data_IF_711961741315
#
_entry.id   IF_711961741315
#
_cell.length_a   1.000
_cell.length_b   1.000
_cell.length_c   1.000
_cell.angle_alpha   90.00
_cell.angle_beta   90.00
_cell.angle_gamma   90.00
#
_symmetry.space_group_name_H-M   'P 1'
#
loop_
_entity.id
_entity.type
_entity.pdbx_description
1 polymer ?
#
# COMPACT_ATOMS: atom_id res chain seq x y z
N UNK A 1 44.94 31.66 -10.86
CA UNK A 1 44.39 30.62 -9.83
C UNK A 1 42.54 31.42 -9.63
N UNK A 2 41.99 30.78 -9.85
CA UNK A 2 40.57 31.01 -9.65
C UNK A 2 40.23 29.65 -9.00
N UNK A 3 39.45 30.46 -7.90
CA UNK A 3 39.01 29.27 -7.22
C UNK A 3 37.71 29.45 -7.56
N UNK A 4 37.13 27.68 -7.41
CA UNK A 4 35.81 27.14 -7.60
C UNK A 4 35.06 27.24 -6.39
N UNK A 5 34.26 28.04 -6.14
CA UNK A 5 33.03 27.69 -5.32
C UNK A 5 32.28 26.70 -5.92
N UNK A 6 32.32 25.47 -5.30
CA UNK A 6 31.54 24.27 -5.33
C UNK A 6 30.09 24.66 -4.28
N UNK A 7 29.10 25.46 -5.01
CA UNK A 7 27.50 25.24 -3.73
C UNK A 7 27.23 23.78 -3.87
N UNK A 8 27.89 23.33 -2.86
CA UNK A 8 26.80 22.25 -2.22
C UNK A 8 25.57 22.79 -2.01
N UNK A 9 24.68 22.60 -2.76
CA UNK A 9 23.44 22.71 -2.40
C UNK A 9 23.07 21.65 -1.81
N UNK A 10 22.96 21.07 -0.35
CA UNK A 10 22.15 20.37 0.55
C UNK A 10 20.60 20.56 0.20
N UNK A 11 20.50 19.58 -0.79
CA UNK A 11 19.18 19.25 -0.94
C UNK A 11 18.63 18.55 0.23
N UNK A 12 17.89 19.34 0.87
CA UNK A 12 16.97 18.82 2.26
C UNK A 12 15.97 18.04 1.58
N UNK A 13 15.77 16.77 1.47
CA UNK A 13 14.57 16.34 0.65
C UNK A 13 13.62 16.76 1.71
N UNK A 14 12.27 17.28 1.99
CA UNK A 14 11.56 17.22 2.90
C UNK A 14 10.37 16.19 2.69
N UNK A 15 10.20 15.70 3.65
CA UNK A 15 8.82 14.94 3.58
C UNK A 15 7.93 15.37 2.76
N UNK A 16 7.57 14.47 1.72
CA UNK A 16 6.43 15.16 0.51
C UNK A 16 5.56 14.54 0.93
N UNK A 17 4.48 15.52 1.78
CA UNK A 17 3.16 14.79 2.50
C UNK A 17 1.96 15.63 1.33
N UNK A 18 1.20 14.18 0.98
CA UNK A 18 0.19 14.28 0.12
C UNK A 18 -1.38 14.62 1.09
N UNK A 19 -2.46 15.44 0.81
CA UNK A 19 -4.16 15.52 1.28
C UNK A 19 -4.48 15.71 0.48
N UNK A 20 -5.81 14.89 0.53
CA UNK A 20 -6.38 14.67 -0.32
C UNK A 20 -7.88 14.71 0.85
N UNK A 21 -9.08 15.53 0.57
CA UNK A 21 -10.40 15.47 1.21
C UNK A 21 -11.51 14.92 0.26
N UNK A 22 -12.54 13.92 0.86
CA UNK A 22 -12.98 13.45 -0.12
C UNK A 22 -14.55 13.47 0.75
N UNK A 23 -15.86 13.91 -0.26
CA UNK A 23 -17.06 13.14 -0.01
C UNK A 23 -17.10 11.85 -0.41
N UNK A 24 -17.55 11.04 0.75
CA UNK A 24 -17.99 9.85 0.53
C UNK A 24 -19.81 9.27 0.82
N UNK A 25 -20.44 8.99 -0.14
CA UNK A 25 -21.74 8.27 -0.41
C UNK A 25 -21.75 6.88 -0.37
N UNK A 26 -22.37 6.19 0.25
CA UNK A 26 -22.42 4.80 0.59
C UNK A 26 -23.82 4.59 0.93
N UNK A 27 -23.80 2.70 1.03
CA UNK A 27 -25.37 2.38 1.82
C UNK A 27 -24.81 1.74 3.66
N UNK A 28 -23.48 1.66 3.59
CA UNK A 28 -22.95 1.16 4.93
C UNK A 28 -21.41 2.33 5.44
N UNK A 29 -22.10 3.40 5.84
CA UNK A 29 -20.89 4.29 6.07
C UNK A 29 -19.99 3.65 7.57
N UNK A 30 -20.65 2.90 8.42
CA UNK A 30 -20.03 1.71 9.16
C UNK A 30 -18.61 1.37 8.67
N UNK A 31 -18.48 1.37 7.12
CA UNK A 31 -17.19 0.36 6.75
C UNK A 31 -16.09 1.61 6.55
N UNK A 32 -16.37 2.87 7.04
CA UNK A 32 -15.36 4.07 7.23
C UNK A 32 -15.20 4.45 8.45
N UNK A 33 -14.02 4.21 9.04
CA UNK A 33 -13.77 4.83 9.90
C UNK A 33 -12.21 5.62 10.35
N UNK A 34 -11.64 6.01 11.03
CA UNK A 34 -10.61 6.69 11.58
C UNK A 34 -10.17 5.56 11.44
N UNK A 35 -8.58 5.71 10.63
CA UNK A 35 -7.21 5.09 10.61
C UNK A 35 -6.17 5.80 10.54
N UNK A 36 -4.96 5.76 11.31
CA UNK A 36 -3.81 5.76 11.19
C UNK A 36 -2.67 5.15 11.69
N UNK A 37 -1.34 5.16 10.63
CA UNK A 37 -0.21 4.57 10.78
C UNK A 37 1.10 5.53 10.53
N UNK A 38 1.89 5.10 10.58
CA UNK A 38 3.30 5.97 10.38
C UNK A 38 3.17 6.91 9.38
N UNK A 39 2.16 6.41 8.40
CA UNK A 39 2.74 7.23 6.94
C UNK A 39 1.62 7.11 6.35
N UNK A 40 0.10 7.24 6.66
CA UNK A 40 -1.23 7.37 6.35
C UNK A 40 -2.28 7.44 7.68
N UNK A 41 -3.04 8.58 7.45
CA UNK A 41 -4.22 9.08 8.30
C UNK A 41 -4.93 9.63 7.86
N UNK A 42 -6.33 8.16 7.97
CA UNK A 42 -7.65 8.98 7.21
C UNK A 42 -8.92 9.51 8.92
N UNK A 43 -9.27 10.30 8.43
CA UNK A 43 -10.18 10.68 9.62
C UNK A 43 -11.71 10.89 8.96
N UNK A 44 -12.63 10.35 9.72
CA UNK A 44 -13.77 10.49 8.91
C UNK A 44 -14.71 11.48 10.02
N UNK A 45 -15.83 12.07 9.01
CA UNK A 45 -16.23 13.16 9.32
C UNK A 45 -17.95 12.35 8.98
N UNK A 46 -19.03 12.28 10.02
CA UNK A 46 -20.15 12.33 9.81
C UNK A 46 -20.78 13.31 8.75
N UNK A 47 -21.36 14.19 8.22
CA UNK A 47 -22.16 15.28 7.64
C UNK A 47 -23.65 15.01 6.91
N UNK A 48 -23.90 15.75 6.57
CA UNK A 48 -25.44 15.39 5.78
C UNK A 48 -25.20 15.14 4.82
N UNK A 49 -26.18 13.73 4.35
CA UNK A 49 -26.03 13.04 3.15
C UNK A 49 -24.85 12.40 2.88
N UNK A 50 -23.88 12.19 3.75
CA UNK A 50 -22.65 11.22 3.74
C UNK A 50 -21.31 11.53 4.53
N UNK A 51 -20.22 11.09 4.33
CA UNK A 51 -18.76 11.22 5.30
C UNK A 51 -17.99 12.64 4.30
N UNK A 52 -17.53 13.28 4.58
CA UNK A 52 -16.21 14.19 4.77
C UNK A 52 -14.95 13.14 5.32
N UNK A 53 -13.90 12.79 4.43
CA UNK A 53 -12.79 11.62 4.73
C UNK A 53 -11.87 12.36 4.21
N UNK A 54 -11.06 12.91 5.48
CA UNK A 54 -9.51 13.47 5.63
C UNK A 54 -8.37 12.57 5.21
N UNK A 55 -7.97 12.45 4.13
CA UNK A 55 -7.08 11.68 4.28
C UNK A 55 -5.32 12.41 3.52
N UNK A 56 -4.56 11.44 4.47
CA UNK A 56 -3.36 12.32 4.47
C UNK A 56 -1.83 11.19 4.28
N UNK A 57 -1.07 10.84 3.29
CA UNK A 57 0.13 10.62 3.30
C UNK A 57 1.73 11.38 3.43
N UNK A 58 2.53 10.50 3.93
CA UNK A 58 3.88 11.07 4.02
C UNK A 58 4.40 10.06 3.25
N UNK A 59 5.13 10.52 2.63
CA UNK A 59 6.30 9.46 1.87
C UNK A 59 7.38 9.24 3.14
N UNK A 60 7.20 8.12 3.48
CA UNK A 60 8.43 7.59 4.63
C UNK A 60 9.49 7.45 4.04
N UNK A 61 11.15 8.39 3.92
CA UNK A 61 11.99 8.25 3.95
C UNK A 61 12.59 6.68 4.51
N UNK A 62 12.41 5.72 3.63
CA UNK A 62 12.93 4.13 4.27
C UNK A 62 14.46 4.26 4.93
N UNK A 63 14.58 5.62 4.79
CA UNK A 63 16.40 5.43 5.87
C UNK A 63 16.12 5.15 7.64
N UNK A 64 15.32 5.53 7.91
CA UNK A 64 14.97 4.86 9.22
C UNK A 64 14.72 3.14 9.37
N UNK A 65 14.33 2.36 8.32
CA UNK A 65 14.25 1.24 8.32
C UNK A 65 15.14 0.43 8.12
N UNK A 66 16.54 0.91 8.36
CA UNK A 66 18.22 0.64 7.83
C UNK A 66 18.41 -0.90 8.80
N UNK A 67 17.24 -1.16 9.34
CA UNK A 67 17.04 -2.73 9.91
C UNK A 67 17.94 -3.79 8.87
N UNK A 68 19.04 -4.54 9.28
CA UNK A 68 19.44 -5.44 8.51
C UNK A 68 18.44 -6.44 7.86
N UNK A 69 18.80 -6.45 6.36
CA UNK A 69 17.92 -7.30 5.89
C UNK A 69 18.76 -8.78 6.17
N UNK A 70 17.79 -9.59 7.05
CA UNK A 70 17.96 -11.02 7.12
C UNK A 70 16.81 -11.90 6.87
N UNK A 71 17.11 -13.30 5.98
CA UNK A 71 16.03 -13.90 5.59
C UNK A 71 16.11 -14.59 7.10
N UNK A 72 14.96 -14.54 7.68
CA UNK A 72 14.64 -15.71 8.12
C UNK A 72 13.96 -17.45 7.73
N UNK A 73 15.68 -18.16 8.44
CA UNK A 73 15.57 -19.50 7.91
C UNK A 73 14.84 -20.18 8.13
N UNK A 74 14.25 -20.42 9.22
CA UNK A 74 13.26 -20.98 9.47
C UNK A 74 11.65 -20.37 8.45
N UNK A 75 11.42 -19.49 8.56
CA UNK A 75 9.78 -18.86 8.11
C UNK A 75 10.58 -19.11 6.55
N UNK A 76 11.30 -19.15 6.22
CA UNK A 76 11.57 -19.43 4.42
C UNK A 76 11.60 -21.20 4.32
N UNK A 77 11.96 -21.79 5.14
CA UNK A 77 11.85 -23.20 5.77
C UNK A 77 10.56 -23.58 4.79
N UNK A 78 9.66 -22.76 5.97
CA UNK A 78 8.19 -23.12 5.79
C UNK A 78 7.47 -22.84 4.84
N UNK A 79 8.15 -21.55 3.49
CA UNK A 79 7.15 -21.79 2.49
C UNK A 79 7.19 -22.45 1.28
N UNK A 80 6.38 -22.76 0.15
CA UNK A 80 5.87 -23.45 -0.92
C UNK A 80 7.68 -22.94 -1.59
N UNK A 81 7.85 -24.06 -2.27
CA UNK A 81 8.98 -23.64 -3.12
C UNK A 81 9.17 -22.25 -4.13
N UNK A 82 7.91 -22.41 -5.04
CA UNK A 82 7.85 -21.15 -5.57
C UNK A 82 8.09 -19.67 -5.07
N UNK A 83 7.41 -19.62 -3.68
CA UNK A 83 7.50 -18.73 -2.84
C UNK A 83 9.04 -18.56 -2.11
N UNK A 84 9.81 -19.58 -2.04
CA UNK A 84 11.41 -19.20 -1.70
C UNK A 84 12.02 -19.04 -2.81
N UNK A 85 12.07 -19.57 -4.01
CA UNK A 85 12.56 -18.58 -5.13
C UNK A 85 11.91 -17.28 -5.72
N UNK A 86 10.93 -17.04 -5.66
CA UNK A 86 10.73 -15.37 -5.67
C UNK A 86 11.24 -14.65 -4.45
N UNK A 87 11.16 -15.31 -3.06
CA UNK A 87 12.07 -14.54 -1.82
C UNK A 87 13.68 -14.22 -2.44
N UNK A 88 14.16 -15.34 -2.81
CA UNK A 88 15.78 -14.97 -3.20
C UNK A 88 15.75 -13.68 -4.62
N UNK A 89 14.71 -13.86 -5.14
CA UNK A 89 15.02 -12.79 -6.34
C UNK A 89 14.43 -11.56 -6.25
N UNK A 90 13.56 -11.51 -5.34
CA UNK A 90 13.09 -10.12 -4.31
C UNK A 90 13.96 -9.65 -3.88
N UNK A 91 15.19 -10.31 -2.97
CA UNK A 91 15.63 -10.22 -1.88
C UNK A 91 17.14 -9.75 -2.56
N UNK A 92 17.58 -10.01 -4.00
CA UNK A 92 18.59 -9.74 -4.63
C UNK A 92 19.20 -8.41 -4.36
N UNK A 93 20.29 -8.19 -4.30
CA UNK A 93 20.72 -7.11 -3.56
C UNK A 93 20.30 -6.05 -2.54
N UNK A 94 19.19 -6.73 -1.86
CA UNK A 94 19.22 -6.02 -0.41
C UNK A 94 19.77 -5.69 0.57
N UNK A 95 20.02 -4.67 1.11
CA UNK A 95 20.49 -4.38 2.33
C UNK A 95 20.11 -3.89 3.20
N UNK A 96 18.96 -3.38 2.96
CA UNK A 96 17.75 -2.77 3.98
C UNK A 96 16.70 -3.00 3.93
N UNK A 97 15.58 -3.74 4.80
CA UNK A 97 13.74 -3.86 4.77
C UNK A 97 13.16 -2.77 3.52
N UNK A 98 13.61 -1.95 3.42
CA UNK A 98 13.10 -0.80 2.68
C UNK A 98 13.67 -0.90 1.10
N UNK A 99 14.95 -1.61 0.64
CA UNK A 99 15.51 -2.28 -0.65
C UNK A 99 14.25 -3.14 -0.58
N UNK A 100 13.71 -4.16 0.35
CA UNK A 100 13.57 -5.13 0.11
C UNK A 100 11.89 -5.27 -0.37
N UNK A 101 11.51 -3.98 0.14
CA UNK A 101 10.02 -3.45 0.14
C UNK A 101 9.72 -3.12 -1.85
N UNK A 102 10.59 -2.09 -1.74
CA UNK A 102 11.54 -1.94 -3.05
C UNK A 102 11.46 -3.32 -3.98
N UNK A 103 12.32 -4.21 -3.81
CA UNK A 103 12.27 -5.38 -4.72
C UNK A 103 11.24 -6.50 -4.68
N UNK A 104 10.51 -6.24 -4.23
CA UNK A 104 9.19 -7.38 -3.95
C UNK A 104 8.22 -6.46 -4.89
N UNK A 105 8.09 -5.14 -4.98
CA UNK A 105 7.14 -4.58 -6.10
C UNK A 105 7.84 -4.57 -7.04
N UNK A 106 9.44 -4.65 -7.65
CA UNK A 106 10.03 -4.45 -8.72
C UNK A 106 9.76 -6.43 -9.40
N UNK A 107 9.79 -7.43 -8.91
CA UNK A 107 9.70 -8.47 -8.66
C UNK A 107 8.78 -8.82 -9.30
N UNK A 108 7.29 -8.37 -8.75
CA UNK A 108 5.96 -8.40 -8.41
C UNK A 108 5.10 -7.88 -10.57
N UNK A 109 6.14 -6.67 -10.49
CA UNK A 109 6.14 -5.89 -11.65
C UNK A 109 6.40 -6.66 -13.13
N UNK A 110 7.73 -7.55 -12.61
CA UNK A 110 8.03 -8.30 -13.97
C UNK A 110 7.44 -9.75 -14.07
N UNK A 111 6.73 -10.36 -12.74
CA UNK A 111 6.65 -11.30 -12.95
C UNK A 111 5.30 -11.56 -12.92
N UNK A 112 4.60 -11.10 -12.76
CA UNK A 112 2.82 -11.11 -12.50
C UNK A 112 1.91 -10.14 -13.01
N UNK A 113 1.67 -10.54 -14.25
CA UNK A 113 0.51 -9.46 -15.02
C UNK A 113 -0.59 -9.39 -14.15
N UNK A 114 -1.01 -8.26 -14.56
CA UNK A 114 -2.53 -8.18 -13.94
C UNK A 114 -3.66 -8.13 -14.67
N UNK A 115 -4.29 -9.33 -13.91
CA UNK A 115 -5.60 -9.67 -14.85
C UNK A 115 -6.36 -9.74 -13.95
N UNK A 116 -7.98 -9.49 -14.44
CA UNK A 116 -8.73 -9.13 -13.06
C UNK A 116 -10.02 -10.60 -13.41
N UNK A 117 -9.46 -11.64 -14.31
CA UNK A 117 -9.80 -13.00 -14.22
C UNK A 117 -10.27 -13.64 -13.33
N UNK A 118 -11.34 -14.06 -12.86
CA UNK A 118 -11.85 -14.84 -11.40
C UNK A 118 -10.40 -16.41 -11.39
N UNK A 119 -9.29 -16.19 -11.05
CA UNK A 119 -8.61 -16.99 -10.90
C UNK A 119 -7.69 -17.26 -9.55
N UNK A 120 -7.34 -18.30 -8.84
CA UNK A 120 -6.90 -18.40 -7.79
C UNK A 120 -5.81 -17.16 -7.88
N UNK A 121 -5.56 -17.05 -6.10
CA UNK A 121 -5.24 -15.91 -6.13
C UNK A 121 -4.20 -16.36 -5.01
N UNK A 122 -3.79 -17.13 -4.24
CA UNK A 122 -2.80 -17.25 -3.51
C UNK A 122 -1.49 -17.20 -3.84
N UNK A 123 -0.81 -17.23 -3.10
CA UNK A 123 1.01 -16.77 -3.14
C UNK A 123 1.52 -17.82 -4.14
N UNK A 124 1.09 -19.15 -4.10
CA UNK A 124 2.01 -20.03 -4.87
C UNK A 124 0.97 -20.23 -6.24
N UNK A 125 0.01 -19.76 -6.40
CA UNK A 125 -1.08 -20.06 -7.37
C UNK A 125 -0.48 -19.08 -8.39
N UNK A 126 -0.67 -17.68 -7.97
CA UNK A 126 -0.22 -16.42 -8.44
C UNK A 126 0.88 -16.62 -9.01
N UNK A 127 1.73 -17.26 -8.71
CA UNK A 127 3.64 -17.17 -8.97
C UNK A 127 3.54 -18.11 -9.70
N UNK A 128 3.12 -19.10 -9.61
CA UNK A 128 2.92 -20.18 -10.77
C UNK A 128 2.27 -20.18 -11.93
N UNK A 129 0.94 -19.90 -12.02
CA UNK A 129 0.41 -18.81 -13.12
C UNK A 129 1.05 -17.64 -13.74
N UNK A 130 1.72 -16.49 -13.30
CA UNK A 130 2.43 -15.15 -13.33
C UNK A 130 1.01 -14.21 -13.72
N UNK A 131 -0.05 -14.36 -13.07
CA UNK A 131 -1.00 -13.87 -13.56
C UNK A 131 -1.64 -13.32 -11.85
N UNK A 132 -2.34 -12.45 -11.90
CA UNK A 132 -3.11 -11.96 -10.42
C UNK A 132 -3.54 -10.22 -10.71
N UNK A 133 -4.84 -10.23 -9.70
CA UNK A 133 -4.93 -9.35 -9.88
C UNK A 133 -4.56 -8.51 -7.69
N UNK A 134 -5.08 -7.27 -7.40
CA UNK A 134 -4.79 -6.52 -6.10
C UNK A 134 -4.51 -7.47 -4.49
N UNK A 135 -5.53 -8.72 -4.79
CA UNK A 135 -5.61 -9.45 -4.13
C UNK A 135 -3.99 -10.74 -3.70
N UNK A 136 -3.75 -11.44 -5.18
CA UNK A 136 -3.06 -11.79 -5.63
C UNK A 136 -1.54 -11.38 -5.60
N UNK A 137 -1.69 -9.80 -5.54
CA UNK A 137 -0.03 -9.19 -5.56
C UNK A 137 0.09 -9.20 -4.28
N UNK A 138 -1.55 -8.74 -3.34
CA UNK A 138 -0.80 -8.56 -1.78
C UNK A 138 -0.43 -9.91 -0.85
N UNK A 139 -1.05 -11.20 -1.43
CA UNK A 139 -0.78 -12.42 -0.72
C UNK A 139 0.49 -13.09 -1.11
N UNK A 140 1.59 -12.74 -2.32
CA UNK A 140 2.86 -12.86 -2.60
C UNK A 140 3.07 -12.11 -1.84
N UNK A 141 3.23 -10.80 -1.68
CA UNK A 141 3.97 -9.44 -1.15
C UNK A 141 4.12 -10.19 0.61
N UNK A 142 2.70 -10.63 0.72
CA UNK A 142 2.62 -11.32 2.30
C UNK A 142 3.74 -12.22 2.69
N UNK A 143 3.58 -13.49 1.82
CA UNK A 143 4.18 -14.30 1.61
C UNK A 143 6.28 -13.76 2.00
N UNK A 144 6.54 -13.00 0.78
CA UNK A 144 8.18 -12.96 0.43
C UNK A 144 8.27 -12.18 1.99
N UNK A 145 7.55 -11.12 3.11
CA UNK A 145 7.94 -10.53 3.84
C UNK A 145 7.79 -11.90 4.75
N UNK A 146 6.73 -12.58 5.10
CA UNK A 146 6.88 -13.61 6.11
C UNK A 146 8.73 -14.19 5.78
N UNK A 147 8.86 -14.32 4.43
CA UNK A 147 10.43 -15.16 4.30
C UNK A 147 11.14 -14.53 5.25
N UNK A 148 11.39 -13.56 5.46
CA UNK A 148 12.22 -12.39 6.16
C UNK A 148 11.87 -12.37 7.73
N UNK A 149 10.73 -12.77 8.30
CA UNK A 149 10.28 -12.52 9.40
C UNK A 149 9.35 -11.43 9.94
N UNK A 150 8.99 -10.59 8.85
CA UNK A 150 8.06 -9.47 8.68
C UNK A 150 6.66 -9.86 8.88
N UNK A 151 5.97 -8.91 9.58
CA UNK A 151 5.10 -9.53 9.85
C UNK A 151 3.91 -8.42 9.07
N UNK A 152 2.82 -9.12 8.43
CA UNK A 152 1.94 -7.85 7.58
C UNK A 152 0.51 -8.71 7.87
N UNK A 153 -0.37 -7.78 7.63
CA UNK A 153 -2.08 -7.75 7.36
C UNK A 153 -2.72 -7.20 5.81
N UNK A 154 -3.19 -7.79 5.41
CA UNK A 154 -4.26 -7.15 4.50
C UNK A 154 -5.13 -6.27 4.84
N UNK A 155 -5.16 -5.27 4.05
CA UNK A 155 -6.13 -3.86 4.27
C UNK A 155 -7.09 -3.97 2.91
N UNK A 156 -8.31 -3.79 3.30
CA UNK A 156 -9.12 -3.30 2.29
C UNK A 156 -9.58 -1.84 2.28
N UNK A 157 -9.99 -1.46 1.25
CA UNK A 157 -10.46 -0.33 0.45
C UNK A 157 -10.82 -0.10 -0.92
N UNK A 158 -10.36 1.23 -1.34
CA UNK A 158 -10.61 2.13 -2.51
C UNK A 158 -9.31 2.46 -2.99
N UNK A 159 -8.89 2.52 -3.89
CA UNK A 159 -7.69 2.98 -4.35
C UNK A 159 -8.61 4.43 -5.53
N UNK A 160 -8.62 5.68 -5.10
CA UNK A 160 -8.84 6.55 -5.43
C UNK A 160 -8.58 7.21 -7.14
N UNK A 161 -8.84 6.36 -7.97
CA UNK A 161 -8.41 7.24 -9.40
C UNK A 161 -8.75 8.44 -10.26
N UNK A 162 -8.15 9.43 -9.88
CA UNK A 162 -8.54 10.42 -11.05
C UNK A 162 -8.49 9.98 -12.51
N UNK A 163 -9.82 10.48 -12.94
CA UNK A 163 -10.24 10.09 -14.55
C UNK A 163 -11.22 11.16 -15.01
N UNK A 164 -10.61 12.05 -15.90
CA UNK A 164 -11.46 13.00 -16.69
C UNK A 164 -12.30 14.49 -15.40
N UNK A 165 -11.85 14.30 -14.77
CA UNK A 165 -11.81 15.29 -13.73
C UNK A 165 -12.59 15.11 -12.23
N UNK A 166 -12.89 13.66 -12.28
CA UNK A 166 -14.10 12.68 -11.65
C UNK A 166 -12.79 11.81 -10.42
N UNK A 167 -13.39 11.87 -9.39
CA UNK A 167 -12.73 10.54 -8.37
C UNK A 167 -13.51 9.54 -8.65
N UNK A 168 -12.76 8.07 -9.00
CA UNK A 168 -13.19 7.03 -9.06
C UNK A 168 -12.61 6.25 -8.10
N UNK A 169 -13.77 5.63 -7.11
CA UNK A 169 -13.52 4.54 -5.71
C UNK A 169 -13.03 3.08 -7.33
N UNK A 170 -11.86 2.92 -7.01
CA UNK A 170 -11.87 1.33 -7.52
C UNK A 170 -11.67 0.53 -6.09
N UNK A 171 -12.17 -0.90 -6.21
CA UNK A 171 -12.05 -1.67 -5.12
C UNK A 171 -10.46 -1.94 -4.93
N UNK A 172 -9.66 -2.50 -4.05
CA UNK A 172 -8.15 -2.64 -3.88
C UNK A 172 -7.84 -2.89 -2.53
N UNK A 173 -7.04 -3.63 -2.57
CA UNK A 173 -6.16 -4.91 -1.28
C UNK A 173 -4.89 -3.92 -1.55
N UNK A 174 -4.07 -3.79 -0.56
CA UNK A 174 -2.88 -4.08 0.09
C UNK A 174 -2.70 -3.91 0.81
N UNK A 175 -0.97 -4.27 1.89
CA UNK A 175 -0.77 -4.42 3.32
C UNK A 175 -0.68 -3.12 4.05
N UNK A 176 -0.55 -3.71 5.13
CA UNK A 176 -0.35 -3.31 6.77
C UNK A 176 0.71 -3.95 7.11
N UNK A 177 2.18 -3.47 7.13
CA UNK A 177 3.41 -4.07 7.25
C UNK A 177 3.72 -3.57 8.41
N UNK A 178 4.12 -4.57 9.73
CA UNK A 178 4.64 -4.76 11.01
C UNK A 178 5.97 -4.51 11.58
N UNK A 179 6.57 -3.21 11.47
CA UNK A 179 8.35 -3.21 11.65
C UNK A 179 8.69 -2.97 13.03
N UNK A 180 9.90 -3.74 13.23
CA UNK A 180 10.27 -2.90 14.33
C UNK A 180 10.30 -2.29 15.43
N UNK A 181 10.25 -1.74 16.79
CA UNK A 181 9.78 -0.99 17.68
C UNK A 181 8.35 -0.70 17.39
N UNK A 182 7.23 -1.50 16.89
CA UNK A 182 6.03 -1.09 17.21
C UNK A 182 5.62 -0.26 15.81
N UNK A 183 6.27 0.03 14.98
CA UNK A 183 5.83 1.05 14.06
C UNK A 183 4.96 0.07 12.63
N UNK A 184 4.02 0.93 12.55
CA UNK A 184 3.04 0.24 11.14
C UNK A 184 3.48 1.36 9.62
N UNK A 185 3.16 0.32 8.65
CA UNK A 185 3.22 1.41 7.50
C UNK A 185 2.13 0.79 6.49
N UNK A 186 1.56 1.70 5.37
CA UNK A 186 0.96 0.90 4.31
C UNK A 186 2.56 0.63 3.36
N UNK A 187 2.02 -0.34 2.87
CA UNK A 187 2.70 -0.94 1.51
C UNK A 187 1.89 -1.24 0.53
N UNK A 188 1.90 -0.64 -0.51
CA UNK A 188 0.91 -1.17 -1.73
C UNK A 188 2.45 -1.77 -3.14
N UNK A 189 2.07 -3.53 -2.45
CA UNK A 189 2.87 -4.32 -3.84
C UNK A 189 3.03 -3.90 -5.55
N UNK A 190 1.96 -3.56 -5.83
CA UNK A 190 1.64 -3.28 -7.02
C UNK A 190 1.58 -1.58 -7.27
N UNK A 191 1.78 -0.63 -6.71
CA UNK A 191 2.25 0.96 -6.77
C UNK A 191 3.59 0.78 -5.74
N UNK A 192 4.32 1.35 -5.98
CA UNK A 192 5.91 1.94 -5.78
C UNK A 192 5.43 3.08 -4.14
N UNK A 193 4.57 3.86 -4.91
CA UNK A 193 4.26 5.03 -3.94
C UNK A 193 3.31 4.99 -3.55
N UNK A 194 2.64 4.96 -1.65
CA UNK A 194 1.87 5.17 -1.20
C UNK A 194 1.36 6.62 -0.90
N UNK A 195 0.52 7.23 -1.22
CA UNK A 195 -0.38 8.46 -1.47
C UNK A 195 -1.63 8.74 -0.49
N UNK A 196 -2.45 9.84 -0.41
CA UNK A 196 -3.19 10.05 0.14
C UNK A 196 -4.69 9.66 -0.95
N UNK A 197 -4.42 8.91 -1.76
CA UNK A 197 -5.57 8.36 -3.02
C UNK A 197 -5.50 6.92 -2.27
N UNK A 198 -5.46 6.31 -1.17
CA UNK A 198 -6.40 5.40 -0.44
C UNK A 198 -7.34 5.83 0.64
N UNK A 199 -8.34 5.17 0.11
CA UNK A 199 -9.76 5.43 0.97
C UNK A 199 -9.83 3.80 1.85
N UNK A 200 -9.56 3.86 3.53
CA UNK A 200 -9.23 2.35 4.40
C UNK A 200 -10.99 2.24 3.91
N UNK A 201 -11.21 1.28 3.95
CA UNK A 201 -12.56 0.51 4.53
C UNK A 201 -12.37 -1.10 5.14
N UNK A 202 -12.59 -0.12 6.69
CA UNK A 202 -12.47 -1.46 8.11
C UNK A 202 -11.56 -2.31 7.70
N UNK A 203 -10.24 -2.51 8.36
CA UNK A 203 -9.16 -3.35 8.25
C UNK A 203 -9.76 -4.80 8.57
N UNK A 204 -11.02 -5.19 9.11
CA UNK A 204 -11.51 -6.37 9.16
C UNK A 204 -12.03 -7.25 8.22
N UNK A 205 -12.94 -6.68 7.44
CA UNK A 205 -13.83 -7.03 6.46
C UNK A 205 -12.76 -8.67 5.61
N UNK A 206 -13.66 -9.03 5.20
CA UNK A 206 -12.84 -10.65 4.76
C UNK A 206 -12.99 -10.33 3.18
N UNK A 207 -12.43 -11.03 2.44
CA UNK A 207 -11.95 -10.58 0.38
C UNK A 207 -13.86 -10.49 0.16
N UNK A 208 -14.64 -11.74 0.93
CA UNK A 208 -16.00 -11.89 0.37
C UNK A 208 -16.79 -10.80 0.18
N UNK A 209 -16.90 -9.57 1.11
CA UNK A 209 -17.26 -8.40 1.03
C UNK A 209 -17.30 -7.70 0.09
N UNK A 210 -16.97 -7.88 -1.06
CA UNK A 210 -17.20 -7.44 -2.50
C UNK A 210 -18.38 -6.52 -2.93
N UNK A 211 -19.58 -7.61 -2.23
CA UNK A 211 -20.80 -6.69 -2.49
C UNK A 211 -21.17 -5.66 -1.92
N UNK A 212 -20.71 -4.91 -0.70
CA UNK A 212 -20.49 -4.23 0.66
C UNK A 212 -20.40 -2.96 0.16
N UNK A 213 -18.64 -2.86 -1.50
CA UNK A 213 -18.34 -1.53 -1.70
C UNK A 213 -19.11 -1.13 -2.90
N UNK A 214 -20.48 -1.58 -3.15
CA UNK A 214 -21.52 -1.42 -4.11
C UNK A 214 -22.10 0.06 -3.73
N UNK A 215 -22.27 0.38 -4.74
CA UNK A 215 -22.56 2.21 -4.18
C UNK A 215 -22.20 3.14 -3.92
N UNK A 216 -20.52 2.82 -3.45
CA UNK A 216 -19.65 3.96 -2.69
C UNK A 216 -19.35 4.93 -3.92
N UNK A 217 -19.85 6.10 -3.69
CA UNK A 217 -19.55 7.41 -4.62
C UNK A 217 -18.68 8.15 -4.06
N UNK A 218 -17.70 8.52 -4.61
CA UNK A 218 -16.66 9.34 -4.20
C UNK A 218 -16.40 11.19 -4.92
N UNK A 219 -16.57 11.66 -4.42
CA UNK A 219 -16.34 13.25 -4.95
C UNK A 219 -15.18 13.84 -4.26
N UNK A 220 -14.71 14.89 -4.85
CA UNK A 220 -13.36 15.73 -4.08
C UNK A 220 -14.67 16.73 -3.31
N UNK A 221 -14.23 17.29 -2.03
CA UNK A 221 -14.92 17.99 -1.64
C UNK A 221 -14.66 19.25 -2.28
N UNK A 222 -15.59 19.92 -2.26
CA UNK A 222 -15.39 21.80 -2.92
C UNK A 222 -14.87 22.29 -1.27
N UNK A 223 -13.69 22.92 -1.71
CA UNK A 223 -13.25 23.72 -0.72
C UNK A 223 -14.19 25.13 -1.11
N UNK A 224 -15.00 25.00 0.22
CA UNK A 224 -16.09 26.49 0.32
C UNK A 224 -14.58 26.99 0.62
N UNK A 225 -14.53 28.13 -0.23
CA UNK A 225 -13.89 29.26 -0.09
C UNK A 225 -15.20 30.28 0.68
N UNK A 226 -14.80 29.81 1.95
CA UNK A 226 -15.11 31.04 3.55
C UNK A 226 -15.01 31.81 2.53
N UNK A 227 -15.79 33.17 2.36
CA UNK A 227 -15.79 34.12 2.42
C UNK A 227 -16.04 35.23 3.54
#
# INVERSE_FOLDING_TARGET
>A
MRALLLFLLAWSPLSQESRLEVFVTCRAPELFSDFGNDNFRQVVHAVPGGLRVDLKSRTLRLRGLNHRFAVDAAALAAQPEAVRQACAQAGQGALSLSDYLRGISLFLRNRVAYDEADLPQGAAEVLAQGKGHCIGYANVAQALLACVGVASRPVNGFFLREARGRVEPVPHRWLEVFLPGGRRIFFDPQYQDFSSRYLVANAGFPPESVERFEGVVVSRSKKILDE
#
